data_IF_677634283714
#
_entry.id   IF_677634283714
#
_cell.length_a   1.000
_cell.length_b   1.000
_cell.length_c   1.000
_cell.angle_alpha   90.00
_cell.angle_beta   90.00
_cell.angle_gamma   90.00
#
_symmetry.space_group_name_H-M   'P 1'
#
loop_
_entity.id
_entity.type
_entity.pdbx_description
1 polymer ?
#
# COMPACT_ATOMS: atom_id res chain seq x y z
N UNK A 1 -9.61 -15.33 -13.19
CA UNK A 1 -8.85 -15.95 -11.89
C UNK A 1 -7.59 -15.14 -11.56
N UNK A 2 -6.56 -15.35 -10.67
CA UNK A 2 -5.46 -14.97 -10.47
C UNK A 2 -4.85 -16.13 -9.18
N UNK A 3 -3.39 -15.93 -9.57
CA UNK A 3 -2.77 -16.45 -8.23
C UNK A 3 -2.41 -18.40 -9.09
N UNK A 4 -2.73 -19.24 -7.52
CA UNK A 4 -2.92 -20.01 -7.41
C UNK A 4 -3.90 -21.04 -8.00
N UNK A 5 -5.65 -20.53 -7.61
CA UNK A 5 -6.32 -20.74 -8.21
C UNK A 5 -6.22 -20.88 -9.79
N UNK A 6 -5.54 -19.42 -10.77
CA UNK A 6 -5.31 -19.85 -11.52
C UNK A 6 -4.13 -20.54 -12.56
N UNK A 7 -3.21 -20.47 -11.74
CA UNK A 7 -2.00 -21.71 -12.07
C UNK A 7 -2.94 -23.11 -12.10
N UNK A 8 -3.65 -24.05 -10.97
CA UNK A 8 -4.28 -25.21 -11.12
C UNK A 8 -5.20 -25.04 -12.23
N UNK A 9 -5.88 -23.82 -12.67
CA UNK A 9 -7.27 -24.30 -13.89
C UNK A 9 -5.86 -23.81 -15.17
N UNK A 10 -5.11 -23.26 -15.38
CA UNK A 10 -4.83 -22.90 -16.50
C UNK A 10 -3.45 -22.92 -16.85
N UNK A 11 -2.50 -23.22 -15.76
CA UNK A 11 -1.24 -23.71 -15.53
C UNK A 11 -0.57 -22.02 -15.76
N UNK A 12 -0.76 -20.54 -15.60
CA UNK A 12 -0.62 -19.39 -15.55
C UNK A 12 -1.12 -19.14 -14.70
N UNK A 13 -0.28 -18.22 -13.60
CA UNK A 13 -0.79 -17.21 -12.61
C UNK A 13 -1.64 -15.98 -12.72
N UNK A 14 -1.45 -15.30 -14.14
CA UNK A 14 -2.36 -14.57 -14.82
C UNK A 14 -2.59 -15.30 -15.90
N UNK A 15 -4.15 -15.35 -16.22
CA UNK A 15 -4.82 -15.78 -17.50
C UNK A 15 -5.37 -14.80 -18.22
N UNK A 16 -4.63 -14.80 -19.97
CA UNK A 16 -4.74 -13.63 -20.89
C UNK A 16 -6.24 -13.04 -20.36
N UNK A 17 -7.44 -14.22 -20.45
CA UNK A 17 -9.06 -13.35 -20.34
C UNK A 17 -8.70 -12.90 -18.81
N UNK A 18 -8.43 -12.95 -18.41
CA UNK A 18 -8.49 -11.94 -16.80
C UNK A 18 -7.59 -10.78 -17.05
N UNK A 19 -6.37 -10.88 -17.69
CA UNK A 19 -5.69 -9.54 -17.77
C UNK A 19 -6.89 -8.84 -18.90
N UNK A 20 -7.36 -9.22 -19.59
CA UNK A 20 -7.88 -8.17 -20.98
C UNK A 20 -9.58 -7.86 -20.20
N UNK A 21 -10.03 -8.85 -18.95
CA UNK A 21 -10.94 -8.35 -18.15
C UNK A 21 -10.38 -7.00 -17.32
N UNK A 22 -9.36 -7.04 -16.67
CA UNK A 22 -8.45 -5.90 -15.89
C UNK A 22 -8.31 -4.39 -16.57
N UNK A 23 -8.09 -4.32 -18.21
CA UNK A 23 -7.48 -3.87 -19.10
C UNK A 23 -8.66 -2.95 -19.82
N UNK A 24 -10.06 -3.73 -19.63
CA UNK A 24 -11.10 -3.20 -20.21
C UNK A 24 -12.10 -2.55 -18.63
N UNK A 25 -11.98 -2.95 -17.47
CA UNK A 25 -12.39 -2.07 -16.44
C UNK A 25 -11.52 -0.79 -16.23
N UNK A 26 -12.67 -0.13 -15.43
CA UNK A 26 -12.06 1.11 -15.11
C UNK A 26 -11.16 1.29 -13.74
N UNK A 27 -11.49 0.19 -12.96
CA UNK A 27 -10.72 -0.06 -11.88
C UNK A 27 -10.65 -1.57 -11.27
N UNK A 28 -9.77 -1.99 -10.84
CA UNK A 28 -9.36 -3.24 -10.24
C UNK A 28 -9.70 -3.10 -8.34
N UNK A 29 -10.59 -4.18 -7.80
CA UNK A 29 -10.79 -4.14 -6.46
C UNK A 29 -9.66 -5.87 -6.35
N UNK A 30 -8.84 -5.99 -5.95
CA UNK A 30 -8.00 -7.00 -6.00
C UNK A 30 -8.46 -7.65 -4.36
N UNK A 31 -8.08 -9.11 -4.22
CA UNK A 31 -8.33 -9.53 -2.82
C UNK A 31 -7.04 -10.00 -2.20
N UNK A 32 -6.40 -11.21 -2.13
CA UNK A 32 -5.04 -11.96 -1.89
C UNK A 32 -4.70 -12.87 -2.83
N UNK A 33 -3.26 -12.65 -2.78
CA UNK A 33 -2.24 -13.92 -3.52
C UNK A 33 -1.64 -13.92 -2.88
N UNK A 34 -1.18 -15.76 -3.37
CA UNK A 34 -0.02 -16.25 -1.93
C UNK A 34 -0.64 -17.91 -1.68
N UNK A 35 0.07 -18.97 -1.51
CA UNK A 35 -0.17 -19.82 -1.30
C UNK A 35 1.08 -20.97 -0.85
N UNK A 36 0.86 -21.41 0.24
CA UNK A 36 1.96 -21.84 0.74
C UNK A 36 2.91 -23.25 0.00
N UNK A 37 2.10 -23.65 -0.86
CA UNK A 37 2.25 -24.55 -1.70
C UNK A 37 3.77 -24.29 -2.70
N UNK A 38 3.46 -22.67 -2.90
CA UNK A 38 4.43 -22.39 -3.87
C UNK A 38 5.86 -21.29 -3.22
N UNK A 39 5.62 -21.66 -1.92
CA UNK A 39 6.45 -20.86 -1.38
C UNK A 39 7.71 -21.41 -0.72
N UNK A 40 8.11 -22.49 -0.63
CA UNK A 40 9.45 -23.59 -0.44
C UNK A 40 9.85 -23.75 -1.40
N UNK A 41 9.68 -24.16 -2.24
CA UNK A 41 10.50 -24.59 -3.29
C UNK A 41 11.11 -23.60 -4.53
N UNK A 42 12.44 -23.99 -4.61
CA UNK A 42 13.19 -22.79 -5.12
C UNK A 42 13.06 -22.77 -6.86
N UNK A 43 12.96 -24.19 -6.97
CA UNK A 43 12.94 -24.56 -8.37
C UNK A 43 11.74 -24.14 -9.14
N UNK A 44 10.34 -23.99 -8.32
CA UNK A 44 9.27 -23.25 -9.19
C UNK A 44 9.33 -22.30 -9.81
N UNK A 45 9.32 -23.30 -10.91
CA UNK A 45 9.25 -22.03 -12.39
C UNK A 45 7.71 -20.82 -12.44
N UNK A 46 6.64 -21.34 -11.60
CA UNK A 46 5.42 -20.65 -11.66
C UNK A 46 5.18 -20.51 -10.18
N UNK A 47 5.21 -18.72 -9.73
CA UNK A 47 4.74 -18.48 -8.39
C UNK A 47 3.18 -17.73 -8.55
N UNK A 48 2.22 -17.92 -7.66
CA UNK A 48 1.13 -16.95 -7.59
C UNK A 48 1.72 -15.57 -8.08
N UNK A 49 2.70 -14.83 -7.15
CA UNK A 49 3.10 -13.35 -7.17
C UNK A 49 3.91 -12.79 -8.39
N UNK A 50 3.82 -14.10 -9.01
CA UNK A 50 4.26 -13.39 -10.62
C UNK A 50 2.86 -13.05 -11.32
N UNK A 51 2.00 -13.38 -11.21
CA UNK A 51 0.63 -12.74 -12.06
C UNK A 51 0.09 -11.41 -10.99
N UNK A 52 0.48 -11.27 -10.09
CA UNK A 52 0.28 -9.64 -9.48
C UNK A 52 1.66 -9.26 -10.01
N UNK A 53 2.99 -9.09 -10.01
CA UNK A 53 3.73 -8.46 -11.03
C UNK A 53 3.48 -8.03 -12.17
N UNK A 54 3.31 -9.06 -12.73
CA UNK A 54 3.07 -9.25 -14.72
C UNK A 54 1.46 -8.22 -14.87
N UNK A 55 0.47 -8.54 -14.01
CA UNK A 55 -0.31 -7.44 -13.90
C UNK A 55 -0.35 -5.79 -13.65
N UNK A 56 0.36 -5.66 -12.82
CA UNK A 56 0.96 -4.25 -12.28
C UNK A 56 1.63 -3.90 -13.50
N UNK A 57 2.38 -4.56 -14.16
CA UNK A 57 3.52 -4.31 -15.31
C UNK A 57 2.27 -3.56 -16.55
N UNK A 58 1.40 -4.93 -16.95
CA UNK A 58 0.94 -4.68 -17.75
C UNK A 58 -0.52 -3.57 -17.60
N UNK A 59 -0.76 -3.27 -16.55
CA UNK A 59 -2.03 -2.05 -16.65
C UNK A 59 -0.77 -0.70 -16.00
N UNK A 60 0.43 -0.71 -16.28
CA UNK A 60 1.05 0.60 -16.23
C UNK A 60 1.17 1.01 -14.74
N UNK A 61 0.69 0.14 -13.70
CA UNK A 61 0.51 1.07 -12.10
C UNK A 61 2.17 1.04 -11.43
N UNK A 62 2.60 2.39 -12.05
CA UNK A 62 3.74 2.65 -11.29
C UNK A 62 4.19 3.03 -9.90
N UNK A 63 2.95 3.43 -9.11
CA UNK A 63 2.87 4.03 -7.94
C UNK A 63 1.94 3.16 -7.03
N UNK A 64 2.49 2.73 -5.74
CA UNK A 64 1.93 2.42 -4.92
C UNK A 64 1.96 3.43 -3.93
N UNK A 65 0.32 3.49 -3.75
CA UNK A 65 0.06 4.43 -2.12
C UNK A 65 -0.21 3.89 -1.27
N UNK A 66 0.29 3.51 0.42
CA UNK A 66 0.13 2.81 1.11
C UNK A 66 -0.07 4.03 2.39
N UNK A 67 -1.44 4.15 2.73
CA UNK A 67 -1.52 5.23 4.11
C UNK A 67 -1.05 4.52 5.31
N UNK A 68 -0.36 4.90 6.58
CA UNK A 68 -0.26 4.77 7.76
C UNK A 68 -0.39 5.54 8.81
N UNK A 69 -2.13 5.01 9.70
CA UNK A 69 -2.41 6.05 10.43
C UNK A 69 -2.81 5.01 11.58
N UNK A 70 -2.00 5.37 12.80
CA UNK A 70 -2.22 5.35 14.30
C UNK A 70 -3.66 5.50 14.82
N UNK A 71 -4.62 4.39 14.68
CA UNK A 71 -6.31 4.75 14.86
C UNK A 71 -5.75 5.39 17.24
N UNK A 72 -6.71 6.48 17.45
CA UNK A 72 -6.47 6.46 18.52
C UNK A 72 -7.03 5.14 19.71
N UNK A 73 -8.19 4.35 19.05
CA UNK A 73 -8.73 3.19 19.57
C UNK A 73 -7.70 1.70 19.28
N UNK A 74 -6.77 2.01 18.44
CA UNK A 74 -5.84 0.96 18.48
C UNK A 74 -4.33 0.97 18.76
N UNK A 75 -4.35 2.04 19.26
CA UNK A 75 -2.86 2.76 19.64
C UNK A 75 -1.97 1.31 20.61
N UNK A 76 -3.33 0.94 21.70
CA UNK A 76 -2.68 -0.15 22.40
C UNK A 76 -2.44 -1.95 21.91
N UNK A 77 -2.78 -1.77 20.62
CA UNK A 77 -2.33 -2.80 20.13
C UNK A 77 -0.82 -2.94 19.17
N UNK A 78 -0.29 -1.85 19.09
CA UNK A 78 0.93 -1.50 18.50
C UNK A 78 2.08 -1.90 19.29
N UNK A 79 3.04 -2.86 19.30
CA UNK A 79 4.20 -3.72 19.73
C UNK A 79 5.09 -2.18 20.52
N UNK A 80 4.93 -1.03 20.11
CA UNK A 80 5.57 0.24 20.53
C UNK A 80 4.74 0.96 21.38
N UNK A 81 5.90 1.64 22.12
CA UNK A 81 5.15 2.38 23.21
C UNK A 81 4.41 3.71 22.63
N UNK A 82 2.84 3.96 23.35
CA UNK A 82 1.79 4.40 22.85
C UNK A 82 2.68 6.19 22.52
N UNK A 83 3.18 6.59 23.85
CA UNK A 83 3.63 8.23 23.51
C UNK A 83 5.15 8.37 22.24
N UNK A 84 5.12 7.08 21.60
CA UNK A 84 6.15 7.27 20.84
C UNK A 84 5.21 7.10 19.13
N UNK A 85 4.43 6.86 18.95
CA UNK A 85 3.31 6.12 17.85
C UNK A 85 2.07 7.21 17.94
N UNK A 86 1.66 7.85 18.97
CA UNK A 86 0.93 8.37 19.13
C UNK A 86 0.62 10.07 18.11
N UNK A 87 -0.47 10.12 17.45
CA UNK A 87 -0.14 10.86 16.07
C UNK A 87 1.00 10.62 14.68
N UNK A 88 1.05 9.32 14.63
CA UNK A 88 1.38 8.67 13.46
C UNK A 88 0.41 8.89 11.97
N UNK A 89 0.25 9.69 10.82
CA UNK A 89 -0.24 9.38 10.21
C UNK A 89 0.95 10.25 8.68
N UNK A 90 1.26 9.16 8.38
CA UNK A 90 2.22 9.62 7.21
C UNK A 90 1.59 8.85 5.60
N UNK A 91 2.31 8.55 4.76
CA UNK A 91 1.73 7.92 3.29
C UNK A 91 3.19 7.77 2.85
N UNK A 92 3.20 6.30 2.44
CA UNK A 92 4.34 5.77 1.69
C UNK A 92 4.04 5.99 -0.08
N UNK A 93 4.50 6.40 -0.59
CA UNK A 93 4.76 6.36 -2.15
C UNK A 93 5.70 5.45 -2.96
N UNK A 94 5.63 4.45 -3.56
CA UNK A 94 6.73 3.61 -3.90
C UNK A 94 6.48 3.05 -5.07
N UNK A 95 7.65 2.94 -6.04
CA UNK A 95 7.70 2.85 -6.97
C UNK A 95 7.46 1.19 -7.30
N UNK A 96 6.76 0.91 -8.27
CA UNK A 96 5.97 -0.73 -8.20
C UNK A 96 6.10 -1.26 -9.39
N UNK A 97 6.94 -0.54 -10.23
CA UNK A 97 7.14 -1.75 -11.61
C UNK A 97 8.71 -1.51 -12.21
N UNK A 98 9.69 -0.87 -11.44
CA UNK A 98 10.67 -0.95 -11.77
C UNK A 98 11.52 -1.72 -10.61
N UNK A 99 12.95 -0.86 -10.87
CA UNK A 99 13.77 -1.44 -9.86
C UNK A 99 13.77 -2.99 -9.78
N UNK A 100 14.82 -3.66 -9.08
CA UNK A 100 15.47 -4.84 -8.60
C UNK A 100 14.56 -5.91 -9.18
N UNK A 101 12.96 -5.56 -8.53
CA UNK A 101 11.79 -6.79 -8.97
C UNK A 101 11.84 -7.16 -10.22
N UNK A 102 12.38 -6.21 -11.03
CA UNK A 102 11.64 -6.11 -12.75
C UNK A 102 12.72 -6.17 -13.44
N UNK A 103 13.81 -6.02 -12.90
CA UNK A 103 15.53 -5.93 -13.43
C UNK A 103 15.55 -7.49 -13.84
N UNK A 104 17.09 -7.69 -14.48
CA UNK A 104 17.14 -8.75 -14.88
C UNK A 104 17.70 -9.38 -13.86
N UNK A 105 17.28 -10.73 -14.05
CA UNK A 105 17.93 -12.11 -12.95
C UNK A 105 18.70 -13.31 -13.78
N UNK A 106 19.68 -13.31 -13.23
CA UNK A 106 20.24 -14.42 -13.79
C UNK A 106 21.15 -15.72 -12.87
N UNK A 107 21.13 -17.03 -12.85
CA UNK A 107 21.34 -17.71 -12.39
C UNK A 107 22.98 -18.43 -13.50
N UNK A 108 23.96 -18.49 -12.47
CA UNK A 108 25.45 -19.16 -13.60
C UNK A 108 24.73 -20.48 -13.99
N UNK A 109 25.44 -21.04 -15.23
CA UNK A 109 25.14 -22.34 -15.59
C UNK A 109 25.43 -23.45 -14.74
N UNK A 110 26.43 -23.26 -13.72
CA UNK A 110 26.28 -24.23 -12.63
C UNK A 110 25.95 -24.29 -11.39
N UNK A 111 25.00 -22.75 -11.65
CA UNK A 111 24.22 -22.76 -10.11
C UNK A 111 24.90 -21.45 -9.03
N UNK A 112 25.71 -21.37 -9.05
CA UNK A 112 27.12 -21.30 -7.89
C UNK A 112 27.21 -19.76 -7.66
N UNK A 113 26.69 -18.90 -9.08
CA UNK A 113 26.23 -17.03 -8.95
C UNK A 113 25.24 -16.82 -9.31
N UNK A 114 24.26 -16.15 -8.58
CA UNK A 114 23.32 -15.48 -8.93
C UNK A 114 23.64 -13.88 -9.01
N UNK A 115 22.74 -13.03 -9.94
CA UNK A 115 22.63 -11.40 -9.66
C UNK A 115 21.15 -11.36 -9.70
N UNK A 116 21.18 -10.16 -9.28
CA UNK A 116 19.68 -9.29 -9.69
C UNK A 116 19.98 -8.17 -9.91
N UNK A 117 19.49 -7.27 -11.18
CA UNK A 117 19.63 -6.58 -11.51
C UNK A 117 18.82 -4.91 -11.16
N UNK A 118 19.20 -3.79 -10.44
CA UNK A 118 18.57 -2.84 -9.98
C UNK A 118 18.57 -1.70 -10.89
N UNK A 119 17.73 -1.28 -11.68
CA UNK A 119 17.50 -0.40 -12.49
C UNK A 119 16.26 0.59 -12.45
N UNK A 120 16.83 1.69 -12.41
CA UNK A 120 16.12 3.35 -12.86
C UNK A 120 16.66 3.89 -13.83
N UNK A 121 15.28 4.41 -14.68
CA UNK A 121 15.27 5.40 -15.66
C UNK A 121 14.89 7.30 -14.76
N UNK A 122 15.02 7.88 -15.59
CA UNK A 122 14.70 9.12 -14.47
C UNK A 122 13.12 9.50 -14.85
N UNK A 123 12.54 8.74 -16.40
CA UNK A 123 11.21 8.88 -16.38
C UNK A 123 10.56 8.01 -15.55
N UNK A 124 10.98 6.84 -14.73
CA UNK A 124 10.67 6.61 -13.96
C UNK A 124 10.23 6.79 -12.64
N UNK A 125 11.30 7.38 -12.42
CA UNK A 125 11.70 8.52 -10.92
C UNK A 125 10.81 9.34 -11.10
N UNK A 126 10.69 10.28 -12.11
CA UNK A 126 9.78 11.58 -12.58
C UNK A 126 8.27 11.52 -11.94
N UNK A 127 7.82 10.32 -12.75
CA UNK A 127 6.12 10.23 -12.29
C UNK A 127 5.54 10.45 -11.35
N UNK A 128 6.46 9.64 -10.71
CA UNK A 128 5.80 8.94 -8.94
C UNK A 128 6.57 10.15 -7.76
N UNK A 129 7.20 10.95 -8.36
CA UNK A 129 8.19 11.83 -7.62
C UNK A 129 6.63 13.05 -7.56
N UNK A 130 6.53 13.44 -8.67
CA UNK A 130 5.41 14.16 -9.16
C UNK A 130 4.22 14.21 -8.32
N UNK A 131 3.76 13.03 -8.30
CA UNK A 131 2.68 12.41 -7.60
C UNK A 131 2.96 12.99 -6.05
N UNK A 132 3.99 11.92 -5.58
CA UNK A 132 4.56 12.44 -4.37
C UNK A 132 4.76 13.55 -3.40
N UNK A 133 4.84 14.73 -4.38
CA UNK A 133 5.22 16.21 -4.29
C UNK A 133 3.67 16.80 -3.73
N UNK A 134 2.54 16.40 -5.27
CA UNK A 134 1.24 16.82 -5.39
C UNK A 134 0.98 16.57 -3.59
N UNK A 135 0.89 14.98 -3.51
CA UNK A 135 0.22 14.40 -2.39
C UNK A 135 0.92 15.36 -1.21
N UNK A 136 2.39 15.68 -0.72
CA UNK A 136 2.77 16.26 0.03
C UNK A 136 2.45 17.67 0.34
N UNK A 137 2.03 18.45 -0.78
CA UNK A 137 1.56 20.05 -0.96
C UNK A 137 0.17 20.26 -0.15
N UNK A 138 -0.67 18.95 -0.52
CA UNK A 138 -2.05 18.62 -0.55
C UNK A 138 -1.41 18.26 1.27
N UNK A 139 -0.80 17.86 2.14
CA UNK A 139 -1.03 17.07 3.20
C UNK A 139 -0.24 18.32 4.20
N UNK A 140 1.15 18.06 5.18
CA UNK A 140 1.57 18.64 5.84
C UNK A 140 3.38 19.68 4.79
N UNK A 141 3.28 19.39 3.73
CA UNK A 141 3.96 19.62 2.75
C UNK A 141 5.63 19.15 3.56
N UNK A 142 5.44 17.97 3.31
CA UNK A 142 6.88 17.75 3.67
C UNK A 142 7.28 15.95 2.94
N UNK A 143 8.00 16.24 2.32
CA UNK A 143 8.42 15.13 1.33
C UNK A 143 9.96 14.22 2.43
N UNK A 144 10.36 13.34 2.56
CA UNK A 144 11.16 12.47 2.59
C UNK A 144 11.52 11.06 1.44
N UNK A 145 12.50 11.69 1.00
CA UNK A 145 12.89 10.31 0.40
C UNK A 145 13.95 9.70 0.75
N UNK A 146 13.94 8.30 0.72
CA UNK A 146 14.67 7.09 1.17
C UNK A 146 15.00 6.69 -0.12
N UNK A 147 16.73 6.65 -0.21
CA UNK A 147 17.14 5.81 -0.50
C UNK A 147 18.37 4.98 -0.30
N UNK A 148 19.79 4.88 -1.23
CA UNK A 148 20.66 4.45 -0.30
C UNK A 148 22.28 5.17 -1.23
N UNK A 149 21.69 6.52 -1.51
CA UNK A 149 22.60 7.01 -2.25
C UNK A 149 24.05 7.25 -2.09
N UNK A 150 24.78 6.74 -0.90
CA UNK A 150 26.20 6.44 -0.47
C UNK A 150 26.76 5.33 -0.77
N UNK A 151 25.86 4.37 -1.33
CA UNK A 151 26.28 2.75 -1.87
C UNK A 151 26.00 2.87 -3.55
N UNK A 152 24.74 3.59 -3.58
CA UNK A 152 24.29 2.59 -4.96
C UNK A 152 23.70 3.92 -6.30
N UNK A 153 24.49 3.64 -7.22
CA UNK A 153 24.39 4.81 -8.23
C UNK A 153 22.98 4.68 -8.54
N UNK A 154 21.42 3.38 -8.50
CA UNK A 154 20.87 3.80 -8.65
C UNK A 154 19.82 4.80 -7.83
N UNK A 155 20.22 4.72 -6.66
CA UNK A 155 19.78 5.46 -5.10
C UNK A 155 20.31 7.45 -5.63
N UNK A 156 21.59 7.18 -6.13
CA UNK A 156 21.93 8.58 -6.53
C UNK A 156 22.12 9.24 -7.88
N UNK A 157 21.54 8.43 -8.51
CA UNK A 157 19.97 9.08 -9.40
C UNK A 157 18.69 9.50 -9.13
N UNK A 158 17.75 8.67 -8.21
CA UNK A 158 17.08 9.06 -7.14
C UNK A 158 16.84 10.26 -6.97
N UNK A 159 17.91 10.60 -6.15
CA UNK A 159 18.21 11.82 -5.71
C UNK A 159 18.67 12.86 -6.56
N UNK A 160 19.35 12.95 -7.44
CA UNK A 160 19.45 14.16 -8.52
C UNK A 160 18.20 13.89 -9.26
N UNK A 161 17.34 13.61 -9.36
CA UNK A 161 16.09 13.61 -10.14
C UNK A 161 14.67 14.35 -9.33
N UNK A 162 14.48 14.44 -8.15
CA UNK A 162 13.82 14.57 -6.86
C UNK A 162 14.62 15.36 -6.76
N UNK A 163 15.84 16.15 -6.40
CA UNK A 163 16.49 17.03 -5.81
C UNK A 163 15.68 18.39 -7.09
N UNK A 164 16.08 18.05 -8.37
CA UNK A 164 15.75 18.50 -9.73
C UNK A 164 14.59 18.90 -9.47
N UNK A 165 13.32 18.44 -9.49
CA UNK A 165 11.81 18.31 -9.36
C UNK A 165 11.50 19.08 -8.16
N UNK A 166 12.23 19.00 -7.10
CA UNK A 166 11.65 20.16 -5.94
C UNK A 166 11.86 21.08 -5.80
N UNK A 167 12.52 21.54 -7.06
CA UNK A 167 12.68 23.08 -7.76
C UNK A 167 11.46 23.99 -8.17
N UNK A 168 10.39 22.73 -8.46
CA UNK A 168 9.01 23.07 -8.89
C UNK A 168 8.00 22.76 -7.70
N UNK A 169 8.37 22.81 -6.59
CA UNK A 169 7.66 22.33 -5.50
C UNK A 169 8.19 23.25 -4.33
N UNK A 170 8.41 24.63 -4.54
CA UNK A 170 9.24 25.45 -3.55
C UNK A 170 8.44 25.44 -2.06
N UNK A 171 7.17 25.13 -2.18
CA UNK A 171 6.52 25.17 -0.73
C UNK A 171 6.68 23.78 -0.08
N UNK A 172 6.67 22.62 -0.72
CA UNK A 172 7.00 20.96 0.13
C UNK A 172 8.63 21.11 0.46
N UNK A 173 8.62 21.20 2.10
CA UNK A 173 10.33 20.51 2.43
C UNK A 173 10.91 19.40 2.45
N UNK A 174 12.07 19.36 0.96
CA UNK A 174 12.48 18.01 1.20
C UNK A 174 13.09 17.42 1.91
N UNK A 175 13.14 16.26 2.64
CA UNK A 175 14.10 15.72 3.34
C UNK A 175 14.68 14.46 2.74
N UNK A 176 15.97 14.19 3.01
CA UNK A 176 16.52 13.13 2.45
C UNK A 176 17.12 11.95 3.49
N UNK A 177 16.81 10.88 3.67
CA UNK A 177 17.11 9.67 4.62
C UNK A 177 17.57 8.35 4.06
N UNK A 178 18.83 7.61 4.19
CA UNK A 178 19.06 6.46 4.07
C UNK A 178 18.39 5.26 4.56
N UNK A 179 17.58 4.49 3.56
CA UNK A 179 17.20 3.39 4.13
C UNK A 179 16.68 2.41 5.24
N UNK A 180 18.48 2.36 6.11
CA UNK A 180 18.55 1.62 7.06
C UNK A 180 18.00 2.89 8.72
N UNK A 181 18.66 4.51 8.21
CA UNK A 181 17.93 5.59 9.31
C UNK A 181 16.55 5.37 9.32
N UNK A 182 15.74 5.25 7.87
CA UNK A 182 14.26 5.82 7.82
C UNK A 182 13.56 4.20 8.95
N UNK A 183 14.47 3.05 8.46
CA UNK A 183 14.06 2.24 9.81
C UNK A 183 13.76 2.50 10.73
N UNK A 184 14.68 2.74 11.20
CA UNK A 184 15.28 3.50 12.42
C UNK A 184 14.19 4.30 13.20
N UNK A 185 14.17 5.20 12.36
CA UNK A 185 13.09 6.16 12.23
C UNK A 185 11.74 6.29 12.76
N UNK A 186 11.45 5.10 11.85
CA UNK A 186 10.00 4.69 11.57
C UNK A 186 9.40 4.40 13.11
N UNK A 187 11.06 3.26 13.09
CA UNK A 187 10.34 2.63 15.10
C UNK A 187 10.72 4.01 16.31
N UNK A 188 11.41 4.85 16.00
CA UNK A 188 11.79 5.72 16.76
C UNK A 188 11.13 7.03 17.24
N UNK A 189 10.31 7.62 16.28
CA UNK A 189 9.68 8.83 16.09
C UNK A 189 8.82 8.92 14.71
N UNK A 190 7.95 7.75 13.99
CA UNK A 190 7.60 7.84 13.04
C UNK A 190 6.57 9.20 13.38
N UNK A 191 5.91 9.95 14.06
CA UNK A 191 5.07 11.06 13.70
C UNK A 191 5.80 11.83 12.79
N UNK A 192 7.22 12.23 12.84
CA UNK A 192 8.12 13.01 11.85
C UNK A 192 7.92 12.63 10.57
N UNK A 193 7.21 12.13 9.95
CA UNK A 193 7.22 11.45 8.46
C UNK A 193 5.71 12.02 8.24
N UNK A 194 5.69 12.30 7.08
CA UNK A 194 4.06 13.41 6.46
C UNK A 194 4.10 11.72 4.86
N UNK A 195 5.11 12.63 3.82
CA UNK A 195 4.82 11.69 2.11
C UNK A 195 6.76 11.35 2.74
N UNK A 196 6.13 9.56 2.47
CA UNK A 196 7.80 9.02 2.11
C UNK A 196 7.43 8.43 0.72
N UNK A 197 9.05 9.18 -0.21
CA UNK A 197 9.15 8.36 -1.34
C UNK A 197 9.80 7.56 -1.87
N UNK A 198 10.15 6.34 -1.89
CA UNK A 198 11.32 5.61 -2.35
C UNK A 198 10.41 4.43 -3.44
N UNK A 199 12.20 3.16 -3.90
CA UNK A 199 11.81 2.74 -4.73
C UNK A 199 11.27 0.99 -4.28
N UNK A 200 11.18 0.65 -4.93
CA UNK A 200 10.58 -0.65 -5.21
C UNK A 200 10.49 -1.38 -4.12
N UNK A 201 12.02 -1.76 -3.65
CA UNK A 201 12.15 -3.09 -2.44
C UNK A 201 12.35 -2.14 -1.32
N UNK A 202 12.92 -1.03 -0.90
CA UNK A 202 12.82 0.02 -0.44
C UNK A 202 11.26 0.10 0.32
N UNK A 203 10.22 0.72 -0.40
CA UNK A 203 9.22 0.97 0.03
C UNK A 203 8.07 -0.34 0.18
N UNK A 204 8.52 -1.20 -0.19
CA UNK A 204 8.39 -2.79 0.31
C UNK A 204 8.41 -3.09 1.53
N UNK A 205 9.72 -2.82 2.00
CA UNK A 205 10.42 -3.10 3.35
C UNK A 205 9.72 -2.04 4.65
N UNK A 206 9.86 -0.78 4.44
CA UNK A 206 9.32 0.47 5.06
C UNK A 206 7.79 -0.02 5.12
N UNK A 207 7.19 -0.17 4.12
CA UNK A 207 5.89 -0.03 3.98
C UNK A 207 5.24 -1.12 4.87
N UNK A 208 5.92 -2.91 4.62
CA UNK A 208 5.07 -3.81 5.86
C UNK A 208 5.79 -3.11 7.15
N UNK A 209 6.48 -2.61 7.77
CA UNK A 209 7.30 -2.21 9.05
C UNK A 209 6.25 -1.14 9.52
N UNK A 210 6.13 0.63 8.50
CA UNK A 210 4.77 1.37 8.83
C UNK A 210 3.71 0.16 8.82
N UNK A 211 3.34 -0.87 8.85
CA UNK A 211 1.97 -1.80 9.32
C UNK A 211 2.03 -2.55 10.23
N UNK A 212 3.33 -3.05 10.73
CA UNK A 212 3.73 -3.89 12.25
C UNK A 212 3.47 -2.32 13.19
N UNK A 213 3.87 -1.51 12.91
CA UNK A 213 3.54 0.24 13.85
C UNK A 213 2.54 0.34 13.76
N UNK A 214 1.32 0.09 13.34
CA UNK A 214 0.30 0.03 13.02
C UNK A 214 -0.76 -0.16 14.14
N UNK A 215 -0.23 -1.61 14.62
CA UNK A 215 -0.64 -2.69 15.68
C UNK A 215 -1.79 -3.69 15.03
N UNK A 216 -2.11 -3.62 13.54
CA UNK A 216 -2.37 -4.41 12.72
C UNK A 216 -2.52 -4.22 11.16
N UNK A 217 -1.76 -5.11 10.41
CA UNK A 217 -1.79 -5.69 8.97
C UNK A 217 -3.16 -5.40 8.69
N UNK A 218 -4.36 -5.98 9.42
CA UNK A 218 -5.62 -6.55 8.82
C UNK A 218 -6.00 -5.00 8.75
N UNK A 219 -5.44 -3.78 8.88
CA UNK A 219 -6.15 -2.46 8.46
C UNK A 219 -5.82 -1.86 7.48
N UNK A 220 -4.95 -2.12 6.61
CA UNK A 220 -4.10 -1.30 6.02
C UNK A 220 -4.73 -1.48 4.48
N UNK A 221 -5.28 -0.42 3.85
CA UNK A 221 -5.46 -0.56 2.11
C UNK A 221 -4.30 -0.04 1.28
N UNK A 222 -4.30 -0.38 0.47
CA UNK A 222 -3.47 0.27 -0.33
C UNK A 222 -3.76 0.61 -1.85
N UNK A 223 -3.49 1.43 -2.98
CA UNK A 223 -3.87 1.70 -3.85
C UNK A 223 -2.89 1.65 -4.84
N UNK A 224 -2.52 0.50 -6.01
CA UNK A 224 -1.88 0.46 -7.28
C UNK A 224 -2.16 1.40 -8.54
N UNK A 225 -1.78 3.07 -8.68
CA UNK A 225 -2.27 3.56 -9.70
C UNK A 225 -1.26 3.79 -11.34
N UNK A 226 -1.87 3.64 -12.22
CA UNK A 226 -1.06 4.62 -13.55
C UNK A 226 -1.37 5.30 -13.92
N UNK A 227 -1.19 5.52 -15.07
CA UNK A 227 -1.53 6.90 -15.91
C UNK A 227 -3.07 6.48 -16.46
N UNK A 228 -3.40 5.32 -16.49
CA UNK A 228 -4.92 4.65 -16.87
C UNK A 228 -5.86 4.22 -16.20
N UNK A 229 -4.95 3.22 -15.68
CA UNK A 229 -5.71 2.54 -14.95
C UNK A 229 -5.36 2.02 -13.24
N UNK A 230 -6.28 1.77 -12.21
CA UNK A 230 -6.25 1.65 -11.18
C UNK A 230 -6.26 0.68 -10.09
N UNK A 231 -5.66 -0.80 -9.33
CA UNK A 231 -5.54 -1.94 -8.61
C UNK A 231 -5.82 -0.78 -7.38
N UNK A 232 -6.84 -1.67 -6.31
CA UNK A 232 -7.20 -1.46 -5.01
C UNK A 232 -7.07 -2.87 -4.39
N UNK A 233 -6.07 -2.92 -3.25
CA UNK A 233 -6.03 -4.10 -2.61
C UNK A 233 -5.55 -4.01 -0.98
N UNK A 234 -6.26 -4.66 -0.57
CA UNK A 234 -5.07 -5.17 1.10
C UNK A 234 -3.82 -4.87 1.05
N UNK A 235 -2.91 -4.98 2.23
CA UNK A 235 -1.69 -5.15 1.82
C UNK A 235 -1.33 -6.64 2.57
N UNK A 236 -1.93 -7.23 3.30
CA UNK A 236 -1.90 -8.15 3.76
C UNK A 236 -2.31 -9.53 3.04
N UNK A 237 -1.39 -10.94 3.25
CA UNK A 237 -1.48 -11.85 1.80
C UNK A 237 -2.55 -12.28 2.45
N UNK A 238 -2.96 -13.39 1.86
CA UNK A 238 -3.87 -14.62 1.86
C UNK A 238 -5.00 -15.40 2.68
N UNK A 239 -3.45 -14.80 3.81
CA UNK A 239 -4.04 -15.78 4.95
C UNK A 239 -4.92 -17.21 5.21
N UNK A 240 -3.58 -18.11 4.21
CA UNK A 240 -4.54 -19.64 3.91
C UNK A 240 -5.63 -20.19 5.59
N UNK A 241 -4.83 -20.36 6.15
CA UNK A 241 -5.05 -20.53 7.24
C UNK A 241 -6.49 -20.15 7.59
N UNK A 242 -7.15 -18.55 7.16
CA UNK A 242 -8.33 -18.14 7.80
C UNK A 242 -9.49 -19.06 6.82
N UNK A 243 -9.07 -19.70 5.39
CA UNK A 243 -10.25 -19.55 4.23
C UNK A 243 -11.15 -20.43 5.25
N UNK A 244 -12.30 -19.89 4.77
CA UNK A 244 -13.45 -20.54 4.81
C UNK A 244 -13.97 -20.96 6.57
N UNK A 245 -13.26 -19.92 7.15
CA UNK A 245 -13.80 -20.23 8.39
C UNK A 245 -14.10 -18.39 9.09
N UNK A 246 -14.42 -18.02 8.53
CA UNK A 246 -14.83 -16.61 8.96
C UNK A 246 -14.34 -16.08 9.78
N UNK A 247 -12.85 -15.80 10.03
CA UNK A 247 -12.54 -15.32 11.39
C UNK A 247 -11.24 -14.36 10.40
N UNK A 248 -10.84 -14.01 8.93
CA UNK A 248 -10.23 -12.63 8.54
C UNK A 248 -11.36 -11.40 8.65
N UNK A 249 -10.34 -10.48 8.38
CA UNK A 249 -10.59 -8.90 9.11
C UNK A 249 -10.22 -8.18 7.59
N UNK A 250 -11.92 -8.47 7.46
CA UNK A 250 -12.39 -7.35 5.86
C UNK A 250 -11.85 -5.58 5.89
N UNK A 251 -11.32 -5.29 6.87
CA UNK A 251 -11.57 -4.17 6.84
C UNK A 251 -10.46 -3.35 6.14
N UNK A 252 -9.32 -4.03 5.88
CA UNK A 252 -8.43 -3.53 4.89
C UNK A 252 -9.08 -3.48 3.37
N UNK A 253 -9.55 -4.47 3.15
CA UNK A 253 -10.55 -4.57 1.72
C UNK A 253 -11.38 -3.41 1.89
N UNK A 254 -12.33 -3.59 2.72
CA UNK A 254 -13.20 -2.44 2.60
C UNK A 254 -13.10 -0.64 2.33
N UNK A 255 -11.71 -0.45 2.92
CA UNK A 255 -10.95 0.55 3.02
C UNK A 255 -10.12 0.57 1.94
N UNK A 256 -9.96 0.04 0.87
CA UNK A 256 -9.32 -0.89 -0.34
C UNK A 256 -10.50 -0.07 -1.08
N UNK A 257 -11.67 -0.39 -0.87
CA UNK A 257 -12.86 0.15 -1.53
C UNK A 257 -13.19 1.31 -1.42
N UNK A 258 -12.88 2.10 -0.20
CA UNK A 258 -12.98 3.73 0.02
C UNK A 258 -11.77 4.21 -0.87
N UNK A 259 -10.57 3.86 -1.03
CA UNK A 259 -9.83 4.19 -2.00
C UNK A 259 -10.24 4.15 -3.24
N UNK A 260 -10.57 3.58 -3.74
CA UNK A 260 -11.08 3.23 -4.98
C UNK A 260 -11.90 4.49 -5.18
N UNK A 261 -13.59 4.46 -4.36
CA UNK A 261 -14.36 5.64 -4.43
C UNK A 261 -13.42 7.16 -4.43
N UNK A 262 -12.81 7.48 -3.47
CA UNK A 262 -11.66 8.30 -3.45
C UNK A 262 -11.22 9.01 -4.83
N UNK A 263 -10.36 7.51 -5.25
CA UNK A 263 -9.81 8.30 -6.77
C UNK A 263 -10.84 8.38 -7.42
N UNK A 264 -12.35 7.90 -8.02
CA UNK A 264 -12.68 8.66 -9.20
C UNK A 264 -13.71 10.00 -8.34
N UNK A 265 -13.50 10.72 -7.61
CA UNK A 265 -13.78 11.81 -6.78
C UNK A 265 -15.13 11.80 -6.28
N UNK A 266 -15.58 10.56 -5.70
CA UNK A 266 -16.34 10.05 -5.19
C UNK A 266 -16.33 10.00 -3.42
N UNK A 267 -15.68 11.33 -2.92
CA UNK A 267 -15.50 11.87 -1.73
C UNK A 267 -16.06 11.55 -0.55
N UNK A 268 -17.64 11.56 -0.67
CA UNK A 268 -18.86 11.39 0.35
C UNK A 268 -19.03 10.34 0.84
N UNK A 269 -19.01 9.28 -0.07
CA UNK A 269 -18.94 8.08 -0.38
C UNK A 269 -17.81 7.28 -0.32
N UNK A 270 -16.66 7.45 -0.05
CA UNK A 270 -15.27 7.49 0.47
C UNK A 270 -15.45 7.58 1.90
N UNK A 271 -15.95 8.60 2.17
CA UNK A 271 -16.05 9.46 4.20
C UNK A 271 -17.02 8.35 4.68
N UNK A 272 -18.01 8.13 3.92
CA UNK A 272 -19.17 7.33 4.65
C UNK A 272 -18.53 6.34 4.99
N UNK A 273 -17.70 5.52 4.00
CA UNK A 273 -17.15 3.59 4.45
C UNK A 273 -16.29 3.79 5.40
N UNK A 274 -15.24 5.11 5.13
CA UNK A 274 -14.26 5.05 6.35
C UNK A 274 -14.51 5.21 7.94
N UNK A 275 -15.91 6.32 8.13
CA UNK A 275 -16.44 6.88 8.69
C UNK A 275 -17.43 5.07 9.86
N UNK A 276 -18.48 4.63 9.15
CA UNK A 276 -18.93 3.53 8.77
C UNK A 276 -17.55 2.32 10.20
N UNK A 277 -16.49 2.04 9.23
CA UNK A 277 -15.23 1.46 9.66
C UNK A 277 -15.18 1.90 11.04
N UNK A 278 -14.47 3.01 11.29
CA UNK A 278 -14.39 4.03 12.61
C UNK A 278 -15.64 3.57 13.69
N UNK A 279 -16.90 3.09 13.56
CA UNK A 279 -17.72 2.89 14.35
C UNK A 279 -17.73 1.93 14.66
N UNK A 280 -17.18 0.69 13.69
CA UNK A 280 -17.27 -0.49 13.71
C UNK A 280 -15.97 -0.82 15.22
N UNK A 281 -14.88 0.00 14.61
CA UNK A 281 -13.75 -0.33 15.80
C UNK A 281 -14.07 0.47 16.82
N UNK A 282 -15.13 1.71 17.33
CA UNK A 282 -15.24 2.11 18.39
C UNK A 282 -16.06 1.59 19.02
N UNK A 283 -16.82 0.90 18.81
CA UNK A 283 -17.54 -0.35 19.30
C UNK A 283 -17.36 -1.30 19.50
N UNK A 284 -16.34 -1.94 19.18
CA UNK A 284 -15.77 -3.57 19.79
C UNK A 284 -16.42 -4.13 18.55
N UNK A 285 -16.31 -3.67 17.58
CA UNK A 285 -17.10 -4.63 16.36
C UNK A 285 -16.11 -4.87 15.23
N UNK A 286 -15.00 -5.78 15.95
CA UNK A 286 -13.68 -5.98 15.35
C UNK A 286 -13.68 -7.89 15.03
N UNK A 287 -12.52 -8.22 14.30
CA UNK A 287 -12.00 -9.64 13.80
C UNK A 287 -10.95 -9.59 15.47
N UNK A 288 -10.60 -11.05 15.42
CA UNK A 288 -9.66 -11.76 16.46
C UNK A 288 -8.66 -10.96 16.44
N UNK A 289 -7.85 -10.44 15.01
CA UNK A 289 -6.41 -10.01 15.07
C UNK A 289 -6.38 -8.65 16.05
N UNK A 290 -7.61 -7.98 16.14
CA UNK A 290 -7.95 -6.48 16.85
C UNK A 290 -8.20 -6.83 18.25
N UNK A 291 -9.35 -7.85 18.56
CA UNK A 291 -9.62 -8.23 20.07
C UNK A 291 -9.87 -9.84 20.00
N UNK A 292 -8.21 -10.50 20.73
CA UNK A 292 -8.61 -11.85 20.95
C UNK A 292 -9.61 -12.14 21.41
N UNK A 293 -10.11 -11.49 22.70
CA UNK A 293 -10.85 -12.09 23.56
C UNK A 293 -12.44 -11.52 23.85
N UNK A 294 -13.12 -10.76 22.46
CA UNK A 294 -14.41 -10.26 22.49
C UNK A 294 -14.34 -9.59 21.17
N UNK A 295 -14.57 -10.70 19.65
CA UNK A 295 -14.24 -10.47 18.50
C UNK A 295 -15.13 -11.11 18.15
N UNK A 296 -15.94 -10.90 16.60
CA UNK A 296 -16.90 -10.98 15.64
C UNK A 296 -16.08 -11.84 14.14
N UNK A 297 -17.05 -12.76 13.66
CA UNK A 297 -16.31 -13.30 12.37
C UNK A 297 -16.67 -12.35 11.34
N UNK A 298 -15.81 -12.60 10.01
CA UNK A 298 -15.85 -11.30 9.07
C UNK A 298 -17.08 -10.96 8.20
N UNK A 299 -18.20 -11.92 8.64
CA UNK A 299 -19.38 -11.55 7.75
C UNK A 299 -20.04 -10.38 8.65
N UNK A 300 -19.58 -10.89 9.85
CA UNK A 300 -20.60 -9.94 10.70
C UNK A 300 -20.30 -8.40 10.51
N UNK A 301 -18.56 -8.68 10.98
CA UNK A 301 -18.06 -7.21 10.59
C UNK A 301 -18.41 -6.54 9.51
N UNK A 302 -18.42 -7.16 8.40
CA UNK A 302 -18.63 -6.42 7.26
C UNK A 302 -19.95 -6.17 7.27
N UNK A 303 -21.15 -7.09 7.44
CA UNK A 303 -22.36 -6.47 7.28
C UNK A 303 -22.95 -5.20 8.30
N UNK A 304 -22.14 -4.91 9.74
CA UNK A 304 -22.20 -3.89 10.29
C UNK A 304 -21.76 -2.98 9.72
N UNK A 305 -20.59 -2.96 9.12
CA UNK A 305 -20.26 -1.77 8.30
C UNK A 305 -20.77 -0.98 7.28
N UNK A 306 -21.71 -2.39 6.20
CA UNK A 306 -22.49 -1.88 5.13
C UNK A 306 -23.94 -1.53 5.66
N UNK A 307 -24.50 -2.07 7.04
CA UNK A 307 -25.47 -1.24 7.35
C UNK A 307 -25.45 -0.06 8.30
N UNK A 308 -24.57 0.13 8.37
CA UNK A 308 -24.01 1.71 9.21
C UNK A 308 -23.00 2.61 7.91
N UNK A 309 -23.25 2.50 6.84
CA UNK A 309 -23.00 3.80 5.51
C UNK A 309 -24.16 4.21 5.75
N UNK A 310 -24.17 5.66 6.34
CA UNK A 310 -25.10 6.59 6.18
C UNK A 310 -24.86 7.84 5.46
N UNK A 311 -25.71 8.30 4.87
CA UNK A 311 -25.61 9.66 4.45
C UNK A 311 -25.39 10.59 5.61
N UNK A 312 -25.72 10.65 6.41
CA UNK A 312 -26.13 11.47 7.22
C UNK A 312 -25.40 13.11 7.26
N UNK A 313 -25.39 14.19 7.26
CA UNK A 313 -24.64 15.25 7.16
C UNK A 313 -24.11 15.51 8.74
N UNK A 314 -24.55 15.19 9.70
CA UNK A 314 -24.13 15.45 11.33
C UNK A 314 -22.88 14.85 11.19
N UNK A 315 -21.99 14.04 10.35
CA UNK A 315 -20.58 13.67 10.20
C UNK A 315 -19.64 14.68 9.17
N UNK A 316 -20.23 15.45 8.35
CA UNK A 316 -20.05 16.26 7.88
C UNK A 316 -18.96 17.30 8.33
N UNK A 317 -19.62 17.53 9.66
CA UNK A 317 -19.02 18.50 10.31
C UNK A 317 -17.19 18.08 11.58
N UNK A 318 -17.07 16.88 11.32
CA UNK A 318 -15.96 16.54 11.24
C UNK A 318 -14.99 16.70 10.14
N UNK A 319 -14.65 18.16 10.64
CA UNK A 319 -13.13 18.50 9.42
C UNK A 319 -12.91 18.18 8.53
N UNK A 320 -13.16 18.91 7.11
CA UNK A 320 -12.65 18.24 5.91
C UNK A 320 -10.71 18.36 6.37
N UNK A 321 -10.26 18.66 6.82
CA UNK A 321 -8.92 18.61 7.26
C UNK A 321 -8.49 17.65 7.84
N UNK A 322 -9.19 16.39 8.73
CA UNK A 322 -8.66 15.73 9.49
C UNK A 322 -8.92 14.11 9.28
N UNK A 323 -9.28 14.03 8.06
CA UNK A 323 -9.97 12.77 7.09
C UNK A 323 -9.33 11.95 6.01
N UNK A 324 -8.70 13.23 5.49
CA UNK A 324 -7.85 13.30 4.50
C UNK A 324 -7.64 14.20 3.50
N UNK A 325 -5.52 14.17 3.74
CA UNK A 325 -5.00 14.89 3.27
C UNK A 325 -4.42 14.26 2.11
N UNK A 326 -5.24 14.42 0.81
CA UNK A 326 -4.93 13.94 -0.52
C UNK A 326 -6.01 14.50 -1.55
N UNK A 327 -5.68 15.66 -1.62
CA UNK A 327 -6.73 17.05 -2.88
C UNK A 327 -5.70 17.01 -3.60
N UNK A 328 -6.29 16.73 -4.91
CA UNK A 328 -5.95 16.59 -6.22
C UNK A 328 -7.31 17.27 -7.25
N UNK A 329 -7.65 18.44 -6.89
CA UNK A 329 -9.01 19.32 -7.45
C UNK A 329 -8.41 19.48 -9.23
N UNK A 330 -9.13 18.24 -9.99
CA UNK A 330 -8.77 18.89 -11.56
C UNK A 330 -9.77 20.33 -11.96
N UNK A 331 -8.79 21.08 -12.18
CA UNK A 331 -9.23 21.84 -12.93
C UNK A 331 -8.39 22.31 -14.12
#
# INVERSE_FOLDING_TARGET
>A
PVGAIAIEESGTPLPQETLELCLSSDAVLFGAIGDPKYDNNPDAKVRPEQGLLELRQKLGLFSNIRPVKIFPTLIDKSPLKKKVIKGTDFVIYRELTGGIYFGEKKLSKDGTIASDLCVYSEGEISRISHLAFKAAKSRRKKLTLVDKANVLESSRLWRKVVTRISESYPEVAVNFLFIDNAAMQLILNPSQFDVILTGNMFGDILSDEGGVIGGSIGLLPSASVGEKHALFEPIHGSYPEARGKNIANPIASILSAAMLLDHYGLDEESRAVVISVLKAMKKGIVTQDLDPEQHYGTQYVGDFIAENINDNEELLILNRENIWLGKSTII
#
